data_IF_750195003793
#
_entry.id   IF_750195003793
#
_cell.length_a   1.000
_cell.length_b   1.000
_cell.length_c   1.000
_cell.angle_alpha   90.00
_cell.angle_beta   90.00
_cell.angle_gamma   90.00
#
_symmetry.space_group_name_H-M   'P 1'
#
loop_
_entity.id
_entity.type
_entity.pdbx_description
1 polymer ?
#
# COMPACT_ATOMS: atom_id res chain seq x y z
N UNK A 1 -15.55 8.72 2.25
CA UNK A 1 -15.42 7.36 2.00
C UNK A 1 -14.21 6.84 2.21
N UNK A 2 -13.96 5.15 2.35
CA UNK A 2 -13.46 4.74 3.12
C UNK A 2 -11.61 4.85 3.22
N UNK A 3 -11.53 4.81 4.16
CA UNK A 3 -9.89 4.17 4.96
C UNK A 3 -9.93 2.81 4.67
N UNK A 4 -9.22 2.47 3.63
CA UNK A 4 -9.00 1.23 3.48
C UNK A 4 -7.92 0.69 5.03
N UNK A 5 -7.70 -0.79 5.07
CA UNK A 5 -6.42 -1.19 5.76
C UNK A 5 -6.08 -2.69 5.19
N UNK A 6 -4.91 -2.99 5.17
CA UNK A 6 -3.95 -4.21 4.93
C UNK A 6 -3.47 -4.17 5.79
N UNK A 7 -3.27 -5.75 5.87
CA UNK A 7 -1.99 -6.48 7.12
C UNK A 7 -1.63 -7.05 6.45
N UNK A 8 0.11 -7.08 6.11
CA UNK A 8 1.09 -7.97 5.77
C UNK A 8 2.12 -7.93 6.29
N UNK A 9 3.37 -8.78 5.95
CA UNK A 9 4.77 -8.79 6.65
C UNK A 9 5.57 -7.68 5.71
N UNK A 10 5.62 -6.63 6.26
CA UNK A 10 6.53 -5.56 5.02
C UNK A 10 8.23 -6.01 5.62
N UNK A 11 8.50 -6.76 6.20
CA UNK A 11 10.34 -6.24 6.33
C UNK A 11 10.49 -8.04 6.59
N UNK A 12 9.84 -9.05 6.47
CA UNK A 12 9.58 -10.30 6.66
C UNK A 12 10.45 -11.22 7.51
N UNK A 13 9.61 -10.20 9.31
CA UNK A 13 10.16 -10.48 10.26
C UNK A 13 9.09 -11.90 10.68
N UNK A 14 8.50 -12.07 9.82
CA UNK A 14 7.23 -13.28 10.73
C UNK A 14 6.17 -12.65 11.37
N UNK A 15 6.33 -11.49 11.37
CA UNK A 15 5.14 -10.80 12.64
C UNK A 15 4.68 -9.91 10.97
N UNK A 16 3.09 -9.79 11.25
CA UNK A 16 2.24 -9.29 10.65
C UNK A 16 2.16 -7.84 11.19
N UNK A 17 1.95 -6.72 10.01
CA UNK A 17 2.03 -5.44 10.06
C UNK A 17 0.72 -4.64 9.65
N UNK A 18 0.60 -3.66 10.23
CA UNK A 18 -0.58 -2.86 9.55
C UNK A 18 -0.56 -1.88 8.28
N UNK A 19 -0.87 -1.80 7.66
CA UNK A 19 -1.17 -0.20 6.74
C UNK A 19 -2.15 0.26 6.65
N UNK A 20 -2.79 1.65 7.39
CA UNK A 20 -3.52 2.27 7.03
C UNK A 20 -3.71 3.23 6.49
N UNK A 21 -4.64 3.54 5.34
CA UNK A 21 -4.94 4.34 4.14
C UNK A 21 -5.79 5.57 4.88
N UNK A 22 -5.32 6.82 4.87
CA UNK A 22 -6.15 8.10 5.49
C UNK A 22 -6.09 8.84 4.24
N UNK A 23 -7.74 9.31 4.70
CA UNK A 23 -8.07 10.24 3.76
C UNK A 23 -8.92 11.63 4.12
N UNK A 24 -8.06 12.08 5.83
CA UNK A 24 -7.90 13.34 6.12
C UNK A 24 -8.79 13.26 7.56
N UNK A 25 -8.73 14.00 8.60
CA UNK A 25 -9.43 14.57 9.22
C UNK A 25 -11.20 14.47 9.51
N UNK A 26 -11.33 13.84 10.19
CA UNK A 26 -12.99 14.29 10.56
C UNK A 26 -13.19 15.87 11.02
N UNK A 27 -12.43 16.52 11.71
CA UNK A 27 -12.92 18.19 11.89
C UNK A 27 -12.15 18.61 10.63
N UNK A 28 -12.90 19.88 10.30
CA UNK A 28 -12.65 20.66 9.16
C UNK A 28 -10.99 21.01 9.03
N UNK A 29 -10.38 20.35 9.16
CA UNK A 29 -9.06 20.41 9.02
C UNK A 29 -8.72 20.52 7.41
N UNK A 30 -7.79 21.38 7.51
CA UNK A 30 -7.08 21.45 6.04
C UNK A 30 -5.86 20.69 5.94
N UNK A 31 -5.23 19.76 6.98
CA UNK A 31 -4.10 19.40 7.20
C UNK A 31 -4.26 17.78 6.61
N UNK A 32 -3.23 17.42 5.99
CA UNK A 32 -3.26 16.39 4.90
C UNK A 32 -2.31 15.52 5.62
N UNK A 33 -3.05 14.32 5.99
CA UNK A 33 -3.12 13.19 6.45
C UNK A 33 -2.21 11.62 5.90
N UNK A 34 -1.04 11.84 5.81
CA UNK A 34 -0.33 10.56 5.11
C UNK A 34 -1.01 9.45 5.55
N UNK A 35 -1.06 8.01 4.55
CA UNK A 35 -0.76 6.98 4.93
C UNK A 35 0.11 6.47 5.67
N UNK A 36 -0.69 5.43 6.89
CA UNK A 36 0.57 4.89 7.96
C UNK A 36 0.65 3.68 7.56
N UNK A 37 2.11 3.09 7.84
CA UNK A 37 2.44 2.03 8.01
C UNK A 37 2.93 1.74 9.68
N UNK A 38 2.48 1.00 9.71
CA UNK A 38 3.02 0.27 11.47
C UNK A 38 3.69 -1.24 11.41
N UNK A 39 4.91 -1.02 11.89
CA UNK A 39 5.58 -2.45 12.03
C UNK A 39 4.99 -2.89 13.59
N UNK A 40 4.84 -4.20 13.69
CA UNK A 40 3.96 -5.01 14.46
C UNK A 40 5.16 -5.27 15.40
N UNK A 41 6.12 -5.10 16.76
CA UNK A 41 7.15 -5.01 17.30
C UNK A 41 6.89 -6.44 18.38
N UNK A 42 5.64 -7.10 18.22
CA UNK A 42 5.43 -8.18 18.93
C UNK A 42 4.71 -7.38 20.63
N UNK A 43 4.46 -8.46 21.65
CA UNK A 43 3.61 -8.09 22.51
C UNK A 43 2.30 -6.78 22.63
N UNK A 44 1.41 -6.79 21.46
CA UNK A 44 0.67 -5.91 20.90
C UNK A 44 1.00 -4.22 20.80
N UNK A 45 1.83 -4.26 20.53
CA UNK A 45 2.94 -2.74 20.04
C UNK A 45 2.98 -2.71 18.86
N UNK A 46 3.10 -1.39 18.24
CA UNK A 46 2.62 -1.14 16.73
C UNK A 46 3.99 0.55 17.01
N UNK A 47 4.90 0.24 16.24
CA UNK A 47 6.05 1.21 15.91
C UNK A 47 5.24 1.85 14.50
N UNK A 48 5.10 3.10 14.49
CA UNK A 48 4.94 4.10 13.04
C UNK A 48 6.07 4.09 12.32
N UNK A 49 6.37 3.44 10.98
CA UNK A 49 7.63 3.18 10.10
C UNK A 49 7.74 4.15 9.20
N UNK A 50 6.24 4.53 8.62
CA UNK A 50 6.19 5.53 7.64
C UNK A 50 7.22 5.90 6.79
N UNK A 51 7.92 6.80 7.67
CA UNK A 51 8.51 7.91 7.50
C UNK A 51 9.75 6.82 6.94
N UNK A 52 10.19 5.56 7.76
CA UNK A 52 11.61 4.88 7.60
C UNK A 52 11.21 4.42 6.47
N UNK A 53 10.28 3.59 6.15
CA UNK A 53 9.81 2.99 5.15
C UNK A 53 9.87 3.61 3.48
N UNK A 54 9.57 5.36 3.77
CA UNK A 54 9.44 6.11 2.89
C UNK A 54 8.08 5.80 1.85
N UNK A 55 7.14 5.41 2.36
CA UNK A 55 5.44 5.21 2.39
C UNK A 55 5.01 6.35 2.34
N UNK A 56 3.31 6.62 2.46
CA UNK A 56 3.00 7.37 2.99
C UNK A 56 2.20 8.97 2.27
N UNK A 57 1.69 8.07 1.10
CA UNK A 57 1.32 9.23 -0.09
C UNK A 57 0.04 9.60 0.95
N UNK A 58 -0.40 11.20 0.30
CA UNK A 58 -1.42 12.09 1.20
C UNK A 58 -2.58 12.14 0.25
N UNK A 59 -2.96 11.49 -1.18
CA UNK A 59 -4.45 11.97 -1.62
C UNK A 59 -5.62 11.60 -1.33
N UNK A 60 -6.88 11.00 -1.83
CA UNK A 60 -7.90 10.99 -1.62
C UNK A 60 -8.14 9.55 -1.71
N UNK A 61 -7.64 8.69 -0.96
CA UNK A 61 -7.45 7.22 -1.27
C UNK A 61 -8.71 6.26 -0.87
N UNK A 62 -8.55 5.28 -0.93
CA UNK A 62 -9.94 4.10 -0.73
C UNK A 62 -9.58 3.23 -0.77
N UNK A 63 -8.86 2.32 -0.80
CA UNK A 63 -8.23 0.64 -0.35
C UNK A 63 -6.99 0.34 -0.64
N UNK A 64 -6.65 -0.41 -0.41
CA UNK A 64 -5.18 -0.88 -0.56
C UNK A 64 -5.12 -2.77 -0.14
N UNK A 65 -4.13 -3.37 -1.36
CA UNK A 65 -4.08 -4.70 -1.00
C UNK A 65 -2.59 -4.57 -1.61
N UNK A 66 -1.92 -5.81 -0.68
CA UNK A 66 -0.81 -6.38 -0.28
C UNK A 66 -0.34 -7.82 -1.30
N UNK A 67 0.40 -7.82 -2.27
CA UNK A 67 1.30 -9.07 -2.81
C UNK A 67 2.48 -8.66 -3.43
N UNK A 68 3.02 -10.03 -3.30
CA UNK A 68 4.23 -10.04 -4.32
C UNK A 68 3.86 -10.52 -5.30
N UNK A 69 3.68 -9.15 -6.59
CA UNK A 69 3.70 -8.77 -7.73
C UNK A 69 4.77 -9.71 -8.93
N UNK A 70 6.10 -9.29 -8.29
CA UNK A 70 7.11 -9.15 -9.21
C UNK A 70 8.12 -10.51 -8.61
N UNK A 71 6.87 -11.51 -7.99
CA UNK A 71 7.67 -12.52 -7.30
C UNK A 71 9.38 -12.56 -6.96
N UNK A 72 9.80 -11.21 -6.29
CA UNK A 72 10.86 -10.99 -5.28
C UNK A 72 11.33 -11.63 -4.12
N UNK A 73 9.90 -12.25 -3.37
CA UNK A 73 10.03 -12.77 -2.28
C UNK A 73 9.70 -11.59 -1.29
N UNK A 74 9.61 -10.37 -1.78
CA UNK A 74 9.29 -9.22 -0.78
C UNK A 74 7.52 -8.58 -1.34
N UNK A 75 6.92 -8.29 -0.04
CA UNK A 75 5.26 -7.94 -0.39
C UNK A 75 5.46 -6.71 -0.49
N UNK A 76 4.65 -6.36 -1.79
CA UNK A 76 4.68 -5.33 -2.19
C UNK A 76 3.06 -4.65 -2.10
N UNK A 77 2.59 -3.33 -2.40
CA UNK A 77 1.36 -2.80 -1.67
C UNK A 77 1.22 -1.70 -3.24
N UNK A 78 -0.36 -2.15 -3.40
CA UNK A 78 -1.28 -1.38 -3.99
C UNK A 78 -1.82 0.17 -3.33
N UNK A 79 -2.26 1.09 -3.97
CA UNK A 79 -3.33 1.52 -3.07
C UNK A 79 -4.02 2.37 -4.57
N UNK A 80 -5.18 2.02 -4.21
CA UNK A 80 -6.42 2.94 -4.51
C UNK A 80 -6.50 4.23 -4.67
N UNK A 81 -6.90 5.19 -5.14
CA UNK A 81 -7.43 6.73 -5.34
C UNK A 81 -8.35 7.22 -5.72
N UNK A 82 -8.54 8.30 -5.59
CA UNK A 82 -9.41 9.46 -6.50
C UNK A 82 -8.44 10.01 -7.21
N UNK A 83 -7.80 9.54 -8.08
CA UNK A 83 -6.40 9.86 -9.34
C UNK A 83 -5.72 8.01 -9.49
N UNK A 84 -4.57 8.78 -10.54
CA UNK A 84 -3.46 7.90 -9.72
C UNK A 84 -3.18 7.10 -8.91
N UNK A 85 -4.10 5.63 -9.23
CA UNK A 85 -3.12 4.65 -7.80
C UNK A 85 -2.26 4.68 -7.57
N UNK A 86 -1.72 4.44 -6.64
CA UNK A 86 0.32 4.25 -6.38
C UNK A 86 0.00 2.61 -5.63
N UNK A 87 1.32 1.75 -7.11
CA UNK A 87 2.20 0.83 -6.68
C UNK A 87 3.31 1.33 -5.99
N UNK A 88 3.39 0.41 -4.46
CA UNK A 88 4.50 0.31 -3.81
C UNK A 88 5.46 -1.08 -4.04
N UNK A 89 6.35 -0.49 -4.75
CA UNK A 89 7.80 -1.91 -4.84
C UNK A 89 8.44 -2.02 -3.51
N UNK A 90 7.95 -3.11 -2.89
CA UNK A 90 9.12 -3.62 -1.71
C UNK A 90 10.74 -3.24 -1.79
N UNK A 91 11.43 -2.68 -1.10
CA UNK A 91 12.90 -3.31 -1.76
C UNK A 91 13.86 -4.31 -1.22
N UNK A 92 13.48 -5.08 -0.28
CA UNK A 92 13.70 -5.84 0.64
C UNK A 92 14.53 -4.91 1.75
N UNK A 93 14.50 -3.72 1.81
CA UNK A 93 15.49 -3.35 2.99
C UNK A 93 14.74 -2.84 4.02
N UNK A 94 13.06 -2.99 3.76
CA UNK A 94 12.29 -2.26 4.84
C UNK A 94 11.97 -0.72 4.39
N UNK A 95 12.17 -0.02 3.25
CA UNK A 95 11.86 0.91 2.33
C UNK A 95 10.96 0.43 1.00
N UNK A 96 10.23 1.33 0.42
CA UNK A 96 9.32 0.73 -0.81
C UNK A 96 9.53 2.20 -1.80
N UNK A 97 9.40 1.38 -3.22
CA UNK A 97 9.40 2.83 -3.88
C UNK A 97 8.25 2.63 -4.91
N UNK A 98 7.84 3.86 -5.78
CA UNK A 98 6.94 3.71 -5.76
C UNK A 98 7.02 4.03 -7.40
N UNK A 99 6.19 2.82 -8.41
CA UNK A 99 6.68 2.44 -9.44
C UNK A 99 5.11 2.50 -10.56
N UNK A 100 4.36 3.17 -10.22
CA UNK A 100 2.93 3.25 -10.67
C UNK A 100 3.20 3.60 -11.85
N UNK A 101 4.25 4.84 -12.76
CA UNK A 101 4.74 5.31 -14.08
C UNK A 101 4.89 4.11 -14.68
N UNK A 102 5.92 3.70 -13.80
CA UNK A 102 6.90 2.10 -14.56
C UNK A 102 6.15 1.28 -14.89
N UNK A 103 5.04 0.99 -14.08
CA UNK A 103 3.77 0.02 -13.97
C UNK A 103 2.70 0.17 -15.07
N UNK A 104 2.92 1.77 -15.54
CA UNK A 104 1.89 2.26 -16.37
C UNK A 104 0.31 2.09 -15.62
N UNK A 105 0.18 2.27 -14.45
CA UNK A 105 -1.37 2.15 -13.71
C UNK A 105 -1.09 3.27 -13.04
N UNK A 106 -1.03 3.95 -13.68
CA UNK A 106 -1.08 5.41 -13.01
C UNK A 106 -2.51 6.40 -13.95
N UNK A 107 -3.39 5.77 -14.07
CA UNK A 107 -5.02 6.40 -14.58
C UNK A 107 -5.25 7.53 -13.16
N UNK A 108 -5.59 8.10 -14.05
CA UNK A 108 -6.34 9.53 -13.30
C UNK A 108 -7.58 9.33 -13.25
N UNK A 109 -8.24 8.43 -13.22
CA UNK A 109 -9.39 7.78 -12.74
C UNK A 109 -9.77 7.75 -11.48
N UNK A 110 -11.04 7.31 -11.00
CA UNK A 110 -11.24 7.34 -9.84
C UNK A 110 -11.23 5.74 -9.79
N UNK A 111 -10.17 5.14 -8.53
CA UNK A 111 -10.53 3.47 -8.03
C UNK A 111 -10.93 3.15 -6.88
N UNK A 112 -11.29 2.14 -6.68
CA UNK A 112 -12.20 2.05 -5.17
C UNK A 112 -11.63 0.51 -4.43
N UNK A 113 -11.36 -0.19 -5.46
CA UNK A 113 -10.99 -1.53 -5.31
C UNK A 113 -9.90 -2.00 -6.19
N UNK A 114 -8.87 -2.96 -5.58
CA UNK A 114 -8.11 -3.69 -6.72
C UNK A 114 -7.86 -5.29 -6.11
N UNK A 115 -7.41 -6.48 -6.79
CA UNK A 115 -7.56 -7.90 -6.51
C UNK A 115 -6.28 -8.02 -7.54
N UNK A 116 -5.22 -8.84 -6.61
CA UNK A 116 -4.06 -9.49 -7.31
C UNK A 116 -4.79 -10.99 -7.79
N UNK A 117 -4.27 -11.65 -9.33
CA UNK A 117 -4.01 -13.30 -9.17
C UNK A 117 -3.81 -13.13 -10.61
N UNK A 118 -2.82 -14.24 -10.52
CA UNK A 118 -2.96 -14.72 -11.88
C UNK A 118 -3.88 -15.15 -13.13
N UNK A 119 -4.18 -13.89 -13.62
CA UNK A 119 -5.34 -14.61 -14.63
C UNK A 119 -5.07 -15.07 -15.83
N UNK A 120 -4.00 -15.37 -16.37
CA UNK A 120 -3.34 -16.19 -17.53
C UNK A 120 -2.51 -17.01 -17.14
N UNK A 121 -2.25 -17.62 -15.89
CA UNK A 121 -1.93 -18.77 -15.67
C UNK A 121 -0.19 -19.05 -15.60
N UNK A 122 0.18 -17.60 -16.15
CA UNK A 122 1.89 -17.51 -16.14
C UNK A 122 2.50 -17.85 -15.12
N UNK A 123 2.20 -17.44 -13.78
CA UNK A 123 2.72 -17.81 -12.09
C UNK A 123 3.34 -16.24 -12.02
N UNK A 124 3.04 -15.19 -12.38
CA UNK A 124 2.81 -14.03 -12.29
C UNK A 124 1.62 -13.49 -12.00
N UNK A 125 1.81 -12.61 -10.96
CA UNK A 125 0.04 -11.64 -10.26
C UNK A 125 0.10 -10.80 -11.58
N UNK A 126 -1.08 -10.42 -11.87
CA UNK A 126 -2.36 -9.78 -12.85
C UNK A 126 -2.69 -8.62 -11.88
N UNK A 127 -2.68 -7.47 -11.76
CA UNK A 127 -3.65 -6.51 -11.04
C UNK A 127 -4.83 -6.01 -11.96
N UNK A 128 -5.96 -6.48 -11.17
CA UNK A 128 -7.49 -6.02 -11.86
C UNK A 128 -7.81 -4.66 -10.74
N UNK A 129 -8.43 -3.81 -11.19
CA UNK A 129 -8.95 -2.43 -10.42
C UNK A 129 -10.05 -1.99 -11.08
#
# INVERSE_FOLDING_TARGET
MGSGATFFDYDSDGDVDLYLVNSGHFDNSSEVVPNTLYRNDGDNQFTNVTRQAKIGHTSYEMGAIAADYDNDGDTDLDVTNFGSNVLYRNNGDGTFSDVSQQARIDDARWSTSAAFLDYDLDGWLDLYV
#
